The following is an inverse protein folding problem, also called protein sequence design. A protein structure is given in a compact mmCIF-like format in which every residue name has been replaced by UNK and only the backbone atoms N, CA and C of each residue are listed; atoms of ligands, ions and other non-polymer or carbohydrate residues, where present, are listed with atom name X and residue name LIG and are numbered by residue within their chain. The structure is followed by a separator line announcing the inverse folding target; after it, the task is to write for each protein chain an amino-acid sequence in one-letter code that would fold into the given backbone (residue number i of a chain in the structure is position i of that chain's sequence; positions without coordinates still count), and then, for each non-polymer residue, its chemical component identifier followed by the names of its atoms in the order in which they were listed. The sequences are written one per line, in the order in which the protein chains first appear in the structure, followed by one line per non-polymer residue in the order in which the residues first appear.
data_IF_110977498006
#
_entry.id   IF_110977498006
#
_cell.length_a   1.000
_cell.length_b   1.000
_cell.length_c   1.000
_cell.angle_alpha   90.00
_cell.angle_beta   90.00
_cell.angle_gamma   90.00
#
_symmetry.space_group_name_H-M   'P 1'
#
loop_
_entity.id
_entity.type
_entity.pdbx_description
1 polymer ?
#
# COMPACT_ATOMS: atom_id res chain seq x y z
N UNK A 1 -19.43 -7.19 4.48
CA UNK A 1 -18.01 -6.30 5.19
C UNK A 1 -18.32 -4.71 4.22
N UNK A 2 -18.71 -5.02 2.98
CA UNK A 2 -19.15 -3.47 2.33
C UNK A 2 -19.80 -2.87 3.00
N UNK A 3 -20.67 -2.94 4.01
CA UNK A 3 -21.51 -2.23 4.90
C UNK A 3 -21.06 -0.29 5.31
N UNK A 4 -19.76 -1.22 6.11
CA UNK A 4 -18.55 -0.17 6.88
C UNK A 4 -18.67 1.24 5.94
N UNK A 5 -18.39 0.47 4.89
CA UNK A 5 -17.75 2.06 3.35
C UNK A 5 -16.42 2.32 3.76
N UNK A 6 -15.75 2.23 5.26
CA UNK A 6 -14.45 2.24 5.12
C UNK A 6 -13.71 0.90 5.82
N UNK A 7 -12.60 0.31 5.59
CA UNK A 7 -11.81 -0.63 6.35
C UNK A 7 -10.41 -0.11 6.33
N UNK A 8 -9.66 -0.73 7.54
CA UNK A 8 -8.43 -0.16 7.93
C UNK A 8 -7.38 -0.62 6.97
N UNK A 9 -6.60 -0.64 6.72
CA UNK A 9 -4.84 -1.12 5.76
C UNK A 9 -3.77 -0.45 7.06
N UNK A 10 -3.14 -0.70 7.55
CA UNK A 10 -2.01 -0.74 8.27
C UNK A 10 -2.33 0.42 9.06
N UNK A 11 -1.45 1.41 8.78
CA UNK A 11 -2.21 2.81 9.17
C UNK A 11 -2.97 4.05 8.66
N UNK A 12 -3.47 3.06 7.77
CA UNK A 12 -4.96 3.80 6.50
C UNK A 12 -6.72 3.34 7.14
N UNK A 13 -6.77 4.38 6.84
CA UNK A 13 -8.73 4.40 6.84
C UNK A 13 -8.95 4.30 5.36
N UNK A 14 -9.06 3.19 4.80
CA UNK A 14 -9.35 3.44 3.13
C UNK A 14 -11.11 3.57 2.93
N UNK A 15 -11.57 4.10 2.11
CA UNK A 15 -13.23 4.01 1.63
C UNK A 15 -12.86 3.03 0.86
N UNK A 16 -14.46 1.99 0.96
CA UNK A 16 -14.48 0.79 0.08
C UNK A 16 -15.94 0.98 -0.30
N UNK A 17 -15.79 0.45 -1.48
CA UNK A 17 -17.67 -0.13 -1.81
C UNK A 17 -17.16 -1.45 -3.03
N UNK A 18 -18.48 -1.94 -3.30
CA UNK A 18 -18.77 -2.97 -4.04
C UNK A 18 -17.59 -2.83 -5.18
N UNK A 19 -17.19 -1.71 -5.80
CA UNK A 19 -16.13 -1.83 -7.16
C UNK A 19 -14.64 -1.89 -6.73
N UNK A 20 -14.22 -1.98 -5.39
CA UNK A 20 -13.19 -2.32 -5.06
C UNK A 20 -13.16 -3.64 -4.18
N UNK A 21 -11.78 -4.46 -3.93
CA UNK A 21 -11.50 -5.22 -3.50
C UNK A 21 -11.13 -5.16 -2.00
N UNK A 22 -11.86 -5.31 -0.83
CA UNK A 22 -11.54 -4.83 0.65
C UNK A 22 -9.90 -5.52 0.66
N UNK A 23 -9.00 -4.52 1.47
CA UNK A 23 -8.16 -5.02 1.53
C UNK A 23 -8.03 -6.19 2.86
N UNK A 24 -6.80 -7.24 2.58
CA UNK A 24 -7.21 -8.46 3.26
C UNK A 24 -5.53 -7.94 4.34
N UNK A 25 -5.82 -8.65 5.43
CA UNK A 25 -4.71 -8.60 6.39
C UNK A 25 -3.41 -9.05 6.16
N UNK A 26 -3.39 -10.13 5.21
CA UNK A 26 -2.57 -11.32 4.40
C UNK A 26 -1.88 -10.03 3.54
N UNK A 27 -2.49 -9.00 3.09
CA UNK A 27 -2.32 -7.93 2.02
C UNK A 27 -0.72 -7.00 2.84
N UNK A 28 -1.37 -6.89 3.66
CA UNK A 28 -0.40 -6.16 4.73
C UNK A 28 0.95 -6.51 4.79
N UNK A 29 1.59 -8.20 4.80
CA UNK A 29 2.35 -8.75 4.59
C UNK A 29 3.42 -7.95 3.16
N UNK A 30 2.54 -8.32 2.12
CA UNK A 30 3.02 -7.50 0.91
C UNK A 30 3.83 -6.46 1.02
N UNK A 31 2.89 -5.15 1.39
CA UNK A 31 3.11 -4.01 2.13
C UNK A 31 4.27 -3.68 2.83
N UNK A 32 4.77 -4.29 3.87
CA UNK A 32 5.49 -4.35 4.65
C UNK A 32 6.75 -4.88 3.82
N UNK A 33 7.00 -6.02 2.83
CA UNK A 33 8.26 -6.44 1.99
C UNK A 33 8.43 -5.29 1.23
N UNK A 34 7.19 -4.55 0.94
CA UNK A 34 8.05 -3.43 -0.17
C UNK A 34 8.31 -2.39 0.06
N UNK A 35 8.11 -1.64 1.56
CA UNK A 35 8.57 -0.47 2.22
C UNK A 35 10.38 -1.17 2.59
N UNK A 36 10.45 -2.63 3.07
CA UNK A 36 11.86 -2.75 3.26
C UNK A 36 12.58 -2.87 2.10
N UNK A 37 12.50 -3.49 0.76
CA UNK A 37 12.86 -3.49 -0.01
C UNK A 37 13.08 -2.15 -0.91
N UNK A 38 11.48 -0.97 -0.49
CA UNK A 38 12.30 0.71 -0.82
C UNK A 38 13.48 0.70 0.03
N UNK A 39 13.46 0.92 1.31
CA UNK A 39 13.71 1.72 2.37
C UNK A 39 15.63 1.29 1.90
N UNK A 40 15.61 0.08 1.41
CA UNK A 40 16.85 -0.56 0.79
C UNK A 40 17.94 0.05 -0.28
N UNK A 41 16.85 0.15 -1.13
CA UNK A 41 17.18 0.65 -2.49
C UNK A 41 17.25 2.33 -2.60
N UNK A 42 17.00 3.27 -1.88
CA UNK A 42 17.01 4.05 -1.18
C UNK A 42 18.04 4.78 -0.89
N UNK A 43 18.64 3.79 0.51
CA UNK A 43 19.87 3.68 0.82
C UNK A 43 20.88 3.37 0.04
N UNK A 44 21.18 3.00 -0.63
CA UNK A 44 21.93 2.10 -1.54
C UNK A 44 22.06 3.44 -2.81
N UNK A 45 20.83 4.19 -3.53
CA UNK A 45 20.60 5.23 -4.20
C UNK A 45 21.60 6.71 -3.41
N UNK A 46 22.22 6.46 -2.15
CA UNK A 46 22.14 7.46 -2.15
C UNK A 46 21.06 8.96 -1.84
N UNK A 47 21.62 10.06 -0.94
CA UNK A 47 20.93 10.95 -0.53
C UNK A 47 20.33 11.64 -1.60
N UNK A 48 19.14 12.14 -1.27
CA UNK A 48 18.24 13.05 -2.39
C UNK A 48 17.55 12.10 -3.77
N UNK A 49 17.77 10.61 -3.71
CA UNK A 49 17.17 9.54 -4.60
C UNK A 49 15.88 9.68 -4.14
N UNK A 50 14.61 9.25 -5.36
CA UNK A 50 13.64 8.75 -5.35
C UNK A 50 13.15 7.63 -6.20
N UNK A 51 12.69 6.76 -5.22
CA UNK A 51 12.12 5.64 -5.87
C UNK A 51 10.46 6.04 -6.76
N UNK A 52 10.85 5.58 -8.15
CA UNK A 52 9.16 5.34 -8.75
C UNK A 52 8.99 3.85 -8.78
N UNK A 53 7.79 4.05 -8.20
CA UNK A 53 6.95 2.38 -7.80
C UNK A 53 5.40 2.89 -8.01
N UNK A 54 4.93 1.22 -8.72
CA UNK A 54 3.97 1.22 -9.88
C UNK A 54 2.73 0.28 -8.94
N UNK A 55 1.59 0.44 -9.04
CA UNK A 55 0.96 0.11 -8.03
C UNK A 55 0.11 -0.57 -9.17
N UNK A 56 0.10 -1.96 -9.61
CA UNK A 56 -0.97 -2.73 -10.63
C UNK A 56 -1.88 -3.55 -10.14
N UNK A 57 -3.38 -3.04 -10.55
CA UNK A 57 -4.54 -3.46 -10.41
C UNK A 57 -4.90 -2.97 -8.55
N UNK A 58 -4.24 -1.30 -8.49
CA UNK A 58 -4.38 -1.16 -7.06
C UNK A 58 -5.52 -1.00 -5.82
N UNK A 59 -6.92 -1.12 -6.74
CA UNK A 59 -8.26 -1.31 -6.75
C UNK A 59 -8.23 0.22 -5.14
N UNK A 60 -8.83 -0.19 -3.86
CA UNK A 60 -8.67 0.77 -3.04
C UNK A 60 -7.09 1.65 -2.32
N UNK A 61 -6.09 1.69 -3.82
CA UNK A 61 -5.03 2.05 -3.49
C UNK A 61 -4.27 1.69 -2.41
N UNK A 62 -4.94 0.25 -1.62
CA UNK A 62 -3.64 0.14 -0.19
C UNK A 62 -2.36 0.12 0.06
N UNK A 63 -1.53 -0.57 -1.45
CA UNK A 63 -0.51 -0.85 -1.57
C UNK A 63 0.39 0.38 -1.87
N UNK A 64 -0.22 1.17 -3.13
CA UNK A 64 0.58 2.19 -3.10
C UNK A 64 0.04 3.58 -2.35
N UNK A 65 -0.72 3.35 -1.52
CA UNK A 65 -0.66 4.60 -0.26
C UNK A 65 0.08 4.36 0.51
N UNK A 66 0.29 2.90 1.00
CA UNK A 66 1.38 2.31 1.87
C UNK A 66 2.59 2.93 1.83
N UNK A 67 2.62 2.83 0.21
CA UNK A 67 4.30 3.59 -0.30
C UNK A 67 4.63 4.81 -0.47
N UNK A 68 3.63 5.85 -0.23
CA UNK A 68 4.02 7.18 -0.27
C UNK A 68 3.77 7.89 0.89
#
# INVERSE_FOLDING_TARGET
QYVLGHWAFRRLDLMVDRRVLIPRPETELVAEVALAKAAGLLEAAGRGSALRCADLGTGSGALGLSLA
#
